data_IF_131338398164
#
_entry.id   IF_131338398164
#
_cell.length_a   1.000
_cell.length_b   1.000
_cell.length_c   1.000
_cell.angle_alpha   90.00
_cell.angle_beta   90.00
_cell.angle_gamma   90.00
#
_symmetry.space_group_name_H-M   'P 1'
#
loop_
_entity.id
_entity.type
_entity.pdbx_description
1 polymer ?
#
# COMPACT_ATOMS: atom_id res chain seq x y z
N UNK A 1 8.57 -0.24 26.73
CA UNK A 1 8.59 1.22 27.89
C UNK A 1 7.27 1.29 28.21
N UNK A 2 7.19 2.43 29.00
CA UNK A 2 6.04 2.94 29.51
C UNK A 2 5.14 3.92 28.83
N UNK A 3 4.03 4.35 28.90
CA UNK A 3 3.28 5.05 28.19
C UNK A 3 3.96 6.44 28.04
N UNK A 4 4.20 6.81 29.47
CA UNK A 4 4.79 8.18 29.56
C UNK A 4 6.12 8.44 29.20
N UNK A 5 7.22 7.50 28.79
CA UNK A 5 8.36 7.38 27.77
C UNK A 5 7.88 7.69 26.49
N UNK A 6 6.51 6.50 25.84
CA UNK A 6 6.66 6.81 24.60
C UNK A 6 5.76 8.24 24.57
N UNK A 7 5.09 8.56 25.36
CA UNK A 7 4.76 10.41 25.13
C UNK A 7 5.55 11.29 24.83
N UNK A 8 6.57 11.23 25.64
CA UNK A 8 7.76 12.12 25.80
C UNK A 8 8.78 11.76 24.56
N UNK A 9 8.53 10.37 23.83
CA UNK A 9 9.72 10.63 22.86
C UNK A 9 8.58 11.00 21.20
N UNK A 10 7.63 10.49 21.63
CA UNK A 10 6.43 10.93 20.01
C UNK A 10 6.40 12.41 20.26
N UNK A 11 6.29 13.46 20.89
CA UNK A 11 6.36 14.92 21.24
C UNK A 11 7.86 14.99 20.79
N UNK A 12 8.90 14.70 21.44
CA UNK A 12 9.77 14.78 20.93
C UNK A 12 10.48 14.89 19.40
N UNK A 13 9.80 13.67 18.78
CA UNK A 13 9.80 13.12 17.56
C UNK A 13 9.51 13.91 16.64
N UNK A 14 7.90 14.88 17.05
CA UNK A 14 7.33 16.20 16.34
C UNK A 14 8.12 17.49 16.92
N UNK A 15 9.10 17.39 17.55
CA UNK A 15 9.46 18.99 17.84
C UNK A 15 9.40 19.68 19.02
N UNK A 16 7.51 19.27 19.56
CA UNK A 16 7.14 19.79 20.62
C UNK A 16 7.58 19.92 21.76
N UNK A 17 7.13 21.24 22.50
CA UNK A 17 7.44 21.19 23.54
C UNK A 17 6.37 20.88 24.50
N UNK A 18 6.38 20.11 25.95
CA UNK A 18 4.93 19.82 26.55
C UNK A 18 3.94 20.77 26.73
N UNK A 19 4.31 22.63 26.49
CA UNK A 19 3.20 23.31 26.14
C UNK A 19 2.35 23.07 25.16
N UNK A 20 3.31 23.08 24.37
CA UNK A 20 2.46 22.56 23.07
C UNK A 20 1.97 21.44 22.46
N UNK A 21 2.26 20.73 23.19
CA UNK A 21 1.22 19.04 23.20
C UNK A 21 0.17 19.60 24.31
N UNK A 22 0.46 20.41 25.00
CA UNK A 22 -0.77 20.48 26.01
C UNK A 22 -1.98 21.44 25.40
N UNK A 23 -1.30 22.46 24.50
CA UNK A 23 -1.91 23.06 23.76
C UNK A 23 -2.97 22.27 22.79
N UNK A 24 -2.01 21.15 21.71
CA UNK A 24 -3.21 20.77 20.65
C UNK A 24 -4.13 19.66 21.05
N UNK A 25 -3.77 18.89 22.27
CA UNK A 25 -5.02 18.18 22.64
C UNK A 25 -5.62 18.92 24.22
N UNK A 26 -5.74 20.10 24.26
CA UNK A 26 -6.86 20.16 25.25
C UNK A 26 -6.16 20.61 27.04
N UNK A 27 -5.47 20.13 27.13
CA UNK A 27 -4.44 19.63 28.57
C UNK A 27 -3.85 20.78 28.97
N UNK A 28 -3.72 20.68 30.36
CA UNK A 28 -2.21 21.60 31.18
C UNK A 28 -0.85 21.05 30.36
N UNK A 29 -0.02 22.22 30.25
CA UNK A 29 1.57 21.32 30.55
C UNK A 29 1.81 20.65 31.76
N UNK A 30 0.95 20.79 33.04
CA UNK A 30 1.27 20.22 34.05
C UNK A 30 0.44 18.81 33.66
N UNK A 31 -0.32 18.49 33.41
CA UNK A 31 -0.95 17.28 32.91
C UNK A 31 0.06 16.57 32.03
N UNK A 32 1.14 16.72 30.90
CA UNK A 32 1.50 16.52 30.11
C UNK A 32 2.87 16.12 30.85
N UNK A 33 3.74 16.90 31.62
CA UNK A 33 4.68 16.43 32.60
C UNK A 33 4.25 15.76 33.62
N UNK A 34 3.33 15.39 34.32
CA UNK A 34 2.78 14.37 35.18
C UNK A 34 2.82 13.19 34.28
N UNK A 35 1.93 13.11 33.28
CA UNK A 35 2.74 11.91 32.21
C UNK A 35 3.67 11.01 31.85
N UNK A 36 4.74 12.48 31.17
CA UNK A 36 6.02 12.02 31.31
C UNK A 36 6.91 11.16 32.26
N UNK A 37 6.19 11.77 33.23
CA UNK A 37 7.56 11.65 34.57
C UNK A 37 6.51 10.28 35.26
N UNK A 38 5.75 10.03 34.73
CA UNK A 38 4.94 8.30 35.25
C UNK A 38 4.21 8.88 36.42
N UNK A 39 4.10 9.93 36.78
CA UNK A 39 3.46 10.96 38.32
C UNK A 39 1.76 10.31 38.25
N UNK A 40 1.27 10.38 36.76
CA UNK A 40 -0.25 10.08 36.76
C UNK A 40 -0.05 9.19 35.29
N UNK A 41 -1.36 8.92 34.75
CA UNK A 41 -1.87 8.43 33.29
C UNK A 41 -2.90 9.41 32.75
N UNK A 42 -2.65 9.49 31.41
CA UNK A 42 -3.51 10.35 30.84
C UNK A 42 -4.95 9.46 30.66
N UNK A 43 -6.16 10.13 30.54
CA UNK A 43 -7.60 9.83 30.44
C UNK A 43 -8.07 8.76 29.41
N UNK A 44 -7.97 7.74 29.71
CA UNK A 44 -8.99 6.79 28.32
C UNK A 44 -9.10 7.22 27.26
N UNK A 45 -9.98 8.15 27.45
CA UNK A 45 -10.25 9.76 26.39
C UNK A 45 -9.30 10.15 25.44
N UNK A 46 -8.52 10.15 26.10
CA UNK A 46 -7.44 10.76 25.51
C UNK A 46 -6.55 10.29 24.98
N UNK A 47 -6.35 8.78 24.79
CA UNK A 47 -5.94 8.58 24.15
C UNK A 47 -5.76 8.44 22.71
N UNK A 48 -7.19 8.52 21.58
CA UNK A 48 -7.61 8.32 20.49
C UNK A 48 -6.88 10.40 20.19
N UNK A 49 -7.16 11.13 21.01
CA UNK A 49 -6.41 12.45 20.79
C UNK A 49 -5.02 12.63 21.23
N UNK A 50 -4.07 12.02 20.96
CA UNK A 50 -3.10 11.44 21.53
C UNK A 50 -2.48 10.83 20.47
N UNK A 51 -3.19 9.86 20.19
CA UNK A 51 -2.42 9.18 18.75
C UNK A 51 -2.74 9.75 17.54
N UNK A 52 -4.09 10.57 17.29
CA UNK A 52 -3.91 11.62 16.12
C UNK A 52 -3.08 12.52 16.24
N UNK A 53 -2.59 13.32 17.38
CA UNK A 53 -1.37 14.36 17.14
C UNK A 53 -0.29 13.85 17.24
N UNK A 54 0.10 12.60 17.52
CA UNK A 54 1.45 11.78 17.35
C UNK A 54 1.25 11.28 15.72
N UNK A 55 0.10 11.24 15.42
CA UNK A 55 -0.31 9.96 13.86
C UNK A 55 0.59 8.66 14.11
N UNK A 56 0.21 7.89 14.99
CA UNK A 56 0.01 7.01 15.44
C UNK A 56 -0.38 5.99 15.53
N UNK A 57 -1.00 4.51 15.90
CA UNK A 57 -1.94 3.90 16.75
C UNK A 57 -1.47 4.11 18.07
N UNK A 58 -2.60 3.91 19.07
CA UNK A 58 -3.25 3.75 20.42
C UNK A 58 -2.25 2.83 20.83
N UNK A 59 -2.57 1.20 20.23
CA UNK A 59 -1.26 0.03 20.53
C UNK A 59 0.26 0.56 20.54
N UNK A 60 0.79 1.73 19.94
CA UNK A 60 1.96 2.03 20.20
C UNK A 60 2.45 3.12 20.96
N UNK A 61 1.10 3.92 21.85
CA UNK A 61 1.55 4.24 23.11
C UNK A 61 1.68 3.84 23.77
N UNK A 62 1.34 2.28 23.83
CA UNK A 62 1.60 1.37 24.64
C UNK A 62 3.21 0.27 24.95
N UNK A 63 3.45 0.58 23.83
CA UNK A 63 4.57 -0.02 23.15
C UNK A 63 4.41 -1.58 22.70
N UNK A 64 2.87 -1.58 22.48
CA UNK A 64 2.50 -2.87 21.74
C UNK A 64 2.78 -2.52 20.25
N UNK A 65 3.45 -3.05 19.71
CA UNK A 65 3.45 -3.51 18.34
C UNK A 65 2.13 -3.69 17.19
N UNK A 66 2.12 -2.79 16.45
CA UNK A 66 1.02 -3.17 15.25
C UNK A 66 0.73 -4.59 15.10
N UNK A 67 0.46 -5.82 15.92
CA UNK A 67 0.31 -6.59 14.93
C UNK A 67 -1.12 -6.92 14.35
N UNK A 68 -1.12 -6.17 13.19
CA UNK A 68 -1.94 -6.86 12.04
C UNK A 68 -2.07 -8.30 12.22
N UNK A 69 -3.20 -8.47 13.22
CA UNK A 69 -3.51 -9.79 13.15
C UNK A 69 -4.33 -10.23 11.81
N UNK A 70 -3.95 -10.51 10.93
CA UNK A 70 -4.67 -11.17 9.34
C UNK A 70 -5.47 -11.29 9.96
N UNK A 71 -6.90 -11.80 9.81
CA UNK A 71 -7.89 -12.54 10.27
C UNK A 71 -8.19 -13.38 8.57
N UNK A 72 -7.58 -14.59 9.00
CA UNK A 72 -7.91 -15.34 8.01
C UNK A 72 -9.17 -16.44 8.01
N UNK A 73 -10.25 -15.99 8.67
CA UNK A 73 -11.45 -16.28 9.15
C UNK A 73 -12.28 -16.31 8.01
N UNK A 74 -12.13 -15.64 6.88
CA UNK A 74 -13.24 -15.30 5.69
C UNK A 74 -11.94 -16.10 4.59
N UNK A 75 -11.11 -16.38 3.96
CA UNK A 75 -10.55 -16.95 3.56
C UNK A 75 -9.72 -18.53 3.80
N UNK A 76 -10.53 -19.25 2.80
CA UNK A 76 -10.19 -20.77 2.68
C UNK A 76 -8.56 -20.23 2.08
N UNK A 77 -7.67 -21.00 3.18
CA UNK A 77 -6.44 -20.50 2.45
C UNK A 77 -6.07 -20.67 0.70
N UNK A 78 -5.37 -19.64 0.61
CA UNK A 78 -5.26 -19.15 -1.07
C UNK A 78 -3.77 -19.42 -0.98
N UNK A 79 -3.65 -20.09 -2.27
CA UNK A 79 -2.18 -20.64 -2.64
C UNK A 79 -1.01 -19.93 -2.25
N UNK A 80 -1.13 -18.79 -2.32
CA UNK A 80 -0.15 -18.04 -2.35
C UNK A 80 0.42 -17.77 -0.88
N UNK A 81 1.75 -17.41 -1.04
CA UNK A 81 2.60 -16.93 0.53
C UNK A 81 2.40 -15.52 0.90
N UNK A 82 2.60 -14.96 2.35
CA UNK A 82 2.37 -13.56 2.37
C UNK A 82 3.77 -13.03 1.80
N UNK A 83 3.80 -12.27 0.51
CA UNK A 83 4.62 -12.36 -0.30
C UNK A 83 4.57 -10.22 -0.49
N UNK A 84 3.60 -9.72 0.04
CA UNK A 84 2.91 -8.16 0.05
C UNK A 84 2.57 -7.71 -1.56
N UNK A 85 1.81 -8.95 -2.69
CA UNK A 85 1.59 -8.61 -3.83
C UNK A 85 0.44 -8.69 -3.47
N UNK A 86 -0.24 -7.93 -4.32
CA UNK A 86 -1.64 -7.18 -4.40
C UNK A 86 -2.15 -8.40 -5.42
N UNK A 87 -2.98 -9.17 -5.55
CA UNK A 87 -3.70 -10.03 -6.12
C UNK A 87 -5.19 -10.33 -6.14
N UNK A 88 -5.34 -9.86 -7.68
CA UNK A 88 -6.48 -9.42 -8.05
C UNK A 88 -7.11 -10.75 -9.23
N UNK A 89 -8.04 -11.22 -8.78
CA UNK A 89 -8.97 -12.20 -9.89
C UNK A 89 -9.99 -12.48 -9.04
N UNK A 90 -10.66 -12.68 -10.47
CA UNK A 90 -12.57 -13.32 -9.97
C UNK A 90 -12.67 -14.58 -9.62
N UNK A 91 -13.73 -14.78 -9.03
CA UNK A 91 -14.53 -16.35 -8.54
C UNK A 91 -15.87 -16.48 -9.62
N UNK A 92 -15.69 -17.51 -9.30
CA UNK A 92 -17.76 -17.94 -9.52
C UNK A 92 -17.60 -19.12 -7.88
N UNK A 93 -18.35 -18.20 -6.96
CA UNK A 93 -18.39 -19.37 -5.87
C UNK A 93 -16.88 -19.08 -5.08
N UNK A 94 -16.90 -20.22 -4.62
CA UNK A 94 -15.53 -20.69 -4.02
C UNK A 94 -14.48 -20.99 -5.41
N UNK A 95 -14.35 -21.10 -6.33
CA UNK A 95 -13.82 -21.66 -7.48
C UNK A 95 -12.83 -19.91 -8.27
N UNK A 96 -11.45 -20.01 -8.19
CA UNK A 96 -11.08 -18.53 -9.06
C UNK A 96 -10.93 -19.18 -10.59
N UNK A 97 -11.64 -18.16 -11.52
CA UNK A 97 -11.66 -17.93 -13.08
C UNK A 97 -10.01 -17.96 -13.46
N UNK A 98 -9.60 -19.23 -14.01
CA UNK A 98 -8.55 -18.66 -14.78
C UNK A 98 -8.42 -17.00 -15.51
N UNK A 99 -8.09 -16.53 -15.94
CA UNK A 99 -7.80 -15.29 -17.33
C UNK A 99 -8.80 -15.65 -18.58
N UNK A 100 -8.57 -16.91 -19.01
CA UNK A 100 -8.99 -17.14 -20.43
C UNK A 100 -10.52 -17.36 -20.60
N UNK A 101 -11.41 -17.65 -19.23
CA UNK A 101 -12.45 -18.25 -19.37
C UNK A 101 -13.55 -17.31 -19.40
N UNK A 102 -13.28 -15.90 -19.11
CA UNK A 102 -13.78 -14.66 -19.29
C UNK A 102 -13.06 -13.38 -19.94
N UNK A 103 -14.34 -12.81 -20.84
CA UNK A 103 -14.06 -12.07 -21.71
C UNK A 103 -13.92 -10.06 -20.77
N UNK A 104 -14.16 -10.55 -19.39
CA UNK A 104 -14.10 -9.29 -18.62
C UNK A 104 -12.86 -8.73 -18.54
N UNK A 105 -13.01 -7.09 -18.44
CA UNK A 105 -11.96 -6.85 -17.85
C UNK A 105 -11.90 -6.23 -16.09
N UNK A 106 -10.95 -6.55 -15.75
CA UNK A 106 -10.86 -5.80 -14.23
C UNK A 106 -10.49 -4.37 -14.16
N UNK A 107 -11.05 -3.74 -13.91
CA UNK A 107 -10.43 -2.24 -14.03
C UNK A 107 -10.20 -1.94 -12.21
N UNK A 108 -8.75 -1.59 -12.39
CA UNK A 108 -7.53 -1.41 -11.08
C UNK A 108 -7.33 -0.05 -11.09
N UNK A 109 -8.15 0.71 -9.90
CA UNK A 109 -7.52 1.88 -10.16
C UNK A 109 -6.53 2.30 -8.64
N UNK A 110 -5.23 3.02 -9.22
CA UNK A 110 -4.79 3.46 -8.37
C UNK A 110 -4.75 4.75 -7.88
N UNK A 111 -4.47 5.02 -6.85
CA UNK A 111 -4.65 6.61 -6.33
C UNK A 111 -3.85 7.37 -7.13
N UNK A 112 -4.20 8.49 -7.64
CA UNK A 112 -3.83 9.78 -8.77
C UNK A 112 -2.65 10.01 -7.61
N UNK A 113 -1.74 10.40 -8.41
CA UNK A 113 -0.52 11.04 -7.75
C UNK A 113 0.05 10.31 -6.59
N UNK A 114 0.16 9.05 -6.85
CA UNK A 114 0.97 7.73 -5.79
C UNK A 114 2.70 8.13 -6.35
N UNK A 115 3.05 8.50 -7.29
CA UNK A 115 4.37 8.24 -7.51
C UNK A 115 5.33 9.22 -7.39
N UNK A 116 4.34 10.49 -6.77
CA UNK A 116 4.52 11.92 -6.39
C UNK A 116 4.56 12.08 -4.76
N UNK A 117 3.34 11.66 -4.70
CA UNK A 117 3.23 11.91 -2.74
C UNK A 117 3.67 11.27 -2.11
N UNK A 118 3.30 10.04 -2.57
CA UNK A 118 3.62 8.27 -1.53
C UNK A 118 4.75 7.76 -1.59
N UNK A 119 5.35 8.00 -3.37
CA UNK A 119 6.26 7.07 -3.98
C UNK A 119 6.01 5.66 -3.18
N UNK A 120 4.94 5.25 -2.65
CA UNK A 120 4.20 3.83 -2.76
C UNK A 120 4.72 2.47 -4.04
N UNK A 121 5.08 2.11 -3.90
CA UNK A 121 5.99 0.87 -4.84
C UNK A 121 5.41 -0.92 -4.60
N UNK A 122 4.15 -0.81 -5.64
CA UNK A 122 3.44 -2.03 -5.49
C UNK A 122 4.05 -3.37 -6.05
N UNK A 123 3.94 -4.60 -5.79
CA UNK A 123 3.61 -5.47 -6.49
C UNK A 123 2.43 -6.06 -6.65
N UNK A 124 2.31 -6.05 -8.29
CA UNK A 124 0.69 -6.59 -8.92
C UNK A 124 1.01 -7.69 -9.47
N UNK A 125 -0.46 -8.52 -9.77
CA UNK A 125 -0.77 -9.97 -10.25
C UNK A 125 -2.16 -10.09 -10.27
N UNK A 126 -2.45 -9.62 -11.86
CA UNK A 126 -3.78 -10.14 -12.26
C UNK A 126 -4.09 -11.34 -13.39
N UNK A 127 -4.60 -11.91 -12.46
CA UNK A 127 -5.68 -13.30 -13.02
C UNK A 127 -6.79 -12.73 -14.27
N UNK A 128 -6.12 -12.08 -15.30
CA UNK A 128 -7.12 -11.37 -16.38
C UNK A 128 -6.79 -10.86 -17.19
N UNK A 129 -7.40 -9.45 -17.78
CA UNK A 129 -7.36 -8.66 -18.12
C UNK A 129 -6.93 -7.24 -17.25
N UNK A 130 -6.12 -6.35 -17.61
CA UNK A 130 -6.01 -5.23 -16.42
C UNK A 130 -6.58 -3.92 -17.92
N UNK A 131 -7.43 -2.95 -16.88
CA UNK A 131 -7.19 -1.94 -17.48
C UNK A 131 -7.16 -1.24 -16.44
N UNK A 132 -6.53 0.13 -16.83
CA UNK A 132 -6.27 1.21 -15.80
C UNK A 132 -5.95 2.90 -16.68
N UNK A 133 -6.82 3.43 -15.84
CA UNK A 133 -6.98 4.95 -16.24
C UNK A 133 -5.86 5.66 -16.01
N UNK A 134 -5.36 5.44 -15.07
CA UNK A 134 -4.15 6.23 -14.30
C UNK A 134 -2.67 5.63 -14.57
N UNK A 135 -1.66 6.22 -14.06
CA UNK A 135 -0.36 5.41 -13.89
C UNK A 135 -0.33 4.49 -12.67
N UNK A 136 0.60 3.59 -13.04
CA UNK A 136 0.94 2.20 -12.04
C UNK A 136 1.90 2.50 -11.35
N UNK A 137 2.79 2.55 -10.27
CA UNK A 137 3.74 2.34 -9.62
C UNK A 137 4.30 0.82 -9.28
N UNK A 138 4.64 0.36 -9.88
CA UNK A 138 5.62 -0.73 -9.58
C UNK A 138 5.52 -1.62 -10.16
N UNK A 139 6.10 -3.03 -10.05
CA UNK A 139 6.19 -4.42 -10.46
C UNK A 139 4.91 -5.04 -10.70
N UNK A 140 4.16 -4.85 -12.61
CA UNK A 140 2.77 -5.74 -13.22
C UNK A 140 3.16 -6.84 -13.78
N UNK A 141 2.95 -7.81 -12.61
CA UNK A 141 2.19 -9.51 -13.85
C UNK A 141 0.86 -9.55 -14.01
N UNK A 142 0.49 -9.91 -15.27
CA UNK A 142 -1.00 -9.97 -16.09
C UNK A 142 -0.68 -11.12 -17.19
N UNK A 143 -1.68 -11.80 -16.36
CA UNK A 143 -2.34 -13.25 -16.91
C UNK A 143 -2.85 -12.79 -18.22
N UNK A 144 -3.22 -12.01 -18.80
CA UNK A 144 -3.73 -10.93 -19.81
C UNK A 144 -3.49 -9.97 -20.75
N UNK A 145 -4.20 -9.23 -21.13
CA UNK A 145 -3.95 -8.11 -22.15
C UNK A 145 -3.65 -6.96 -20.50
N UNK A 146 -2.98 -6.30 -20.84
CA UNK A 146 -2.55 -4.55 -20.03
C UNK A 146 -3.21 -3.56 -21.35
N UNK A 147 -4.06 -2.71 -20.76
CA UNK A 147 -4.34 -1.41 -21.13
C UNK A 147 -4.10 0.01 -19.84
N UNK A 148 -3.01 0.39 -20.48
CA UNK A 148 -2.77 1.77 -18.91
C UNK A 148 -2.54 3.13 -19.63
N UNK A 149 -2.77 4.07 -18.93
CA UNK A 149 -1.88 5.58 -19.33
C UNK A 149 -0.61 4.64 -19.08
N UNK A 150 0.53 4.72 -17.78
CA UNK A 150 1.93 4.54 -17.55
C UNK A 150 1.87 3.28 -16.96
N UNK A 151 3.36 2.92 -16.68
CA UNK A 151 3.69 1.82 -15.89
C UNK A 151 5.19 2.66 -15.83
N UNK A 152 5.46 2.61 -14.16
CA UNK A 152 6.92 3.00 -13.56
C UNK A 152 7.11 1.67 -12.61
N UNK A 153 7.46 0.28 -13.59
CA UNK A 153 8.04 -0.55 -13.15
C UNK A 153 8.11 -2.14 -14.08
N UNK A 154 8.57 -3.26 -13.49
CA UNK A 154 8.66 -4.20 -14.53
C UNK A 154 7.49 -4.87 -14.67
N UNK A 155 7.16 -5.23 -15.86
CA UNK A 155 6.54 -5.10 -16.45
C UNK A 155 5.96 -6.86 -17.65
N UNK A 156 5.05 -7.80 -17.18
CA UNK A 156 4.95 -8.80 -17.81
C UNK A 156 3.65 -9.34 -17.98
N UNK A 157 3.37 -9.43 -19.61
CA UNK A 157 1.43 -9.67 -19.60
C UNK A 157 1.97 -10.78 -20.37
N UNK A 158 0.66 -11.98 -20.33
CA UNK A 158 0.59 -12.97 -21.57
C UNK A 158 -0.13 -12.56 -23.02
N UNK A 159 -0.36 -11.23 -22.95
CA UNK A 159 -0.65 -10.65 -24.17
C UNK A 159 -0.28 -9.56 -24.41
N UNK A 160 -1.22 -8.79 -25.15
CA UNK A 160 -0.65 -7.35 -25.91
C UNK A 160 -0.73 -6.63 -24.38
N UNK A 161 0.54 -5.40 -24.79
CA UNK A 161 0.40 -4.11 -23.99
C UNK A 161 0.27 -3.53 -24.16
N UNK A 162 -0.89 -2.33 -24.05
CA UNK A 162 -1.16 -1.25 -24.87
C UNK A 162 -0.79 0.14 -23.66
N UNK A 163 0.29 1.14 -23.78
CA UNK A 163 0.59 2.09 -22.81
C UNK A 163 0.88 3.49 -23.63
N UNK A 164 0.92 4.38 -22.55
CA UNK A 164 1.28 5.71 -23.16
C UNK A 164 3.10 5.69 -23.17
N UNK A 165 3.30 5.10 -22.06
CA UNK A 165 4.75 5.02 -21.06
C UNK A 165 5.08 4.26 -20.60
N UNK A 166 6.09 3.45 -20.66
CA UNK A 166 6.59 2.64 -20.05
C UNK A 166 8.17 3.04 -19.83
N UNK A 167 8.46 3.33 -18.05
CA UNK A 167 9.96 3.19 -17.48
C UNK A 167 10.08 1.72 -16.59
N UNK A 168 10.91 0.96 -17.22
CA UNK A 168 11.17 -0.04 -16.88
C UNK A 168 12.68 -0.53 -16.82
N UNK A 169 13.58 -0.67 -15.58
CA UNK A 169 14.59 -0.45 -15.00
C UNK A 169 14.98 -2.17 -15.37
N UNK A 170 14.27 -2.42 -15.23
CA UNK A 170 14.26 -4.33 -16.09
C UNK A 170 13.72 -5.06 -16.82
N UNK A 171 13.26 -5.52 -16.99
CA UNK A 171 12.25 -6.01 -18.34
C UNK A 171 10.97 -5.90 -18.23
N UNK A 172 10.86 -5.43 -19.89
CA UNK A 172 9.09 -5.68 -20.28
C UNK A 172 9.05 -6.94 -21.12
N UNK A 173 7.81 -7.84 -20.82
CA UNK A 173 7.48 -9.20 -21.43
C UNK A 173 6.20 -9.05 -21.75
N UNK A 174 5.79 -9.21 -22.86
CA UNK A 174 4.66 -9.38 -23.69
C UNK A 174 4.32 -9.88 -24.98
N UNK A 175 3.21 -10.31 -25.42
CA UNK A 175 3.23 -11.07 -27.06
C UNK A 175 3.18 -9.69 -28.10
N UNK A 176 2.68 -8.60 -27.60
CA UNK A 176 2.90 -7.59 -28.71
C UNK A 176 2.53 -6.13 -27.46
N UNK A 177 3.32 -5.02 -28.43
CA UNK A 177 3.68 -3.78 -27.52
C UNK A 177 3.35 -2.75 -28.33
N UNK A 178 2.25 -2.23 -27.77
CA UNK A 178 2.21 -0.77 -28.59
C UNK A 178 2.27 0.50 -27.00
N UNK A 179 3.46 1.53 -27.77
CA UNK A 179 3.31 2.40 -26.47
C UNK A 179 4.11 3.52 -27.04
N UNK A 180 3.68 4.55 -27.12
CA UNK A 180 4.32 6.28 -27.52
C UNK A 180 5.90 6.18 -26.84
N UNK A 181 6.24 6.14 -25.34
CA UNK A 181 7.81 6.00 -24.55
C UNK A 181 7.57 5.08 -23.77
N UNK A 182 9.01 4.38 -24.31
CA UNK A 182 9.77 3.53 -23.52
C UNK A 182 11.01 3.73 -22.87
N UNK A 183 11.17 3.75 -21.70
CA UNK A 183 12.32 3.38 -20.98
C UNK A 183 12.61 1.96 -20.02
N UNK A 184 13.94 1.10 -20.94
CA UNK A 184 13.70 -0.38 -20.31
C UNK A 184 14.26 -1.33 -21.38
N UNK A 185 14.39 -2.66 -21.24
CA UNK A 185 15.07 -3.75 -21.85
C UNK A 185 13.51 -4.36 -22.60
N UNK A 186 12.88 -4.80 -23.71
CA UNK A 186 11.95 -5.26 -24.05
C UNK A 186 12.61 -6.93 -24.52
N UNK A 187 11.43 -7.67 -24.31
CA UNK A 187 11.38 -8.87 -24.89
C UNK A 187 10.01 -9.40 -24.96
N UNK A 188 10.08 -9.50 -26.65
CA UNK A 188 8.54 -10.09 -27.12
C UNK A 188 8.68 -11.49 -27.16
N UNK A 189 7.47 -12.39 -27.04
CA UNK A 189 7.43 -13.65 -27.31
C UNK A 189 7.01 -13.74 -29.05
N UNK A 190 7.85 -14.39 -29.65
CA UNK A 190 7.26 -14.63 -30.80
C UNK A 190 6.30 -15.49 -31.08
N UNK A 191 5.52 -14.83 -31.82
CA UNK A 191 4.54 -15.49 -32.43
C UNK A 191 4.60 -16.78 -33.29
N UNK A 192 4.28 -17.94 -32.85
CA UNK A 192 4.58 -19.07 -33.78
C UNK A 192 3.45 -19.34 -34.95
#
# INVERSE_FOLDING_TARGET
>A
MSIGKNIASFRKAKGWTQAELGEKIGVSNQAVSKWESETSMPDVMLLPVLADAFECYIDELFSRGVKTEIHYDHCAEFPWADDNTIRIFQTVGKKIIKSQETNTCIEVAFPRNCNETTRQYFKVEVFGNLFSDSSINGDVVCHGYIDCHEINGDVSSQGSITAHEINSHGKIVCDSLKCDKIEGNITTKKAN
#
